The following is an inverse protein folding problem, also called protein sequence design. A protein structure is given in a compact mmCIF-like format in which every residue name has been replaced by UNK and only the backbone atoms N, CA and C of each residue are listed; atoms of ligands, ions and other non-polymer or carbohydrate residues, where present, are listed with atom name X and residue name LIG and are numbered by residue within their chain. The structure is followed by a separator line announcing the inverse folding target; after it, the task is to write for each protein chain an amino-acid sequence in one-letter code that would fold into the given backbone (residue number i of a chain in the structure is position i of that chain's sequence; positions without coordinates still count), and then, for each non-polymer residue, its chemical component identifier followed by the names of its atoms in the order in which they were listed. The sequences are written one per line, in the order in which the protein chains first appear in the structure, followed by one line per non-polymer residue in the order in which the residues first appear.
data_IF_583362366385
#
_entry.id   IF_583362366385
#
_cell.length_a   1.000
_cell.length_b   1.000
_cell.length_c   1.000
_cell.angle_alpha   90.00
_cell.angle_beta   90.00
_cell.angle_gamma   90.00
#
_symmetry.space_group_name_H-M   'P 1'
#
loop_
_entity.id
_entity.type
_entity.pdbx_description
1 polymer ?
#
# COMPACT_ATOMS: atom_id res chain seq x y z
N UNK A 1 -27.06 10.08 -7.92
CA UNK A 1 -26.43 9.27 -8.98
C UNK A 1 -25.54 8.60 -8.84
N UNK A 2 -24.83 7.44 -7.90
CA UNK A 2 -23.44 6.77 -7.89
C UNK A 2 -22.75 7.01 -9.72
N UNK A 3 -21.72 7.33 -9.52
CA UNK A 3 -20.84 6.66 -10.73
C UNK A 3 -20.70 4.99 -10.45
N UNK A 4 -20.74 4.61 -11.85
CA UNK A 4 -20.05 3.35 -11.78
C UNK A 4 -18.98 3.32 -11.72
N UNK A 5 -18.15 2.69 -10.16
CA UNK A 5 -17.33 2.77 -10.32
C UNK A 5 -16.41 1.60 -11.22
N UNK A 6 -15.22 2.22 -11.80
CA UNK A 6 -15.10 1.49 -12.74
C UNK A 6 -14.35 0.08 -12.11
N UNK A 7 -14.09 -0.96 -12.69
CA UNK A 7 -13.68 -2.23 -12.50
C UNK A 7 -12.03 -2.20 -11.67
N UNK A 8 -12.00 -3.20 -10.91
CA UNK A 8 -10.54 -2.79 -10.92
C UNK A 8 -9.24 -3.71 -11.79
N UNK A 9 -7.78 -2.86 -11.73
CA UNK A 9 -6.91 -3.73 -12.54
C UNK A 9 -6.16 -4.72 -12.13
N UNK A 10 -6.17 -4.61 -10.68
CA UNK A 10 -5.50 -5.54 -9.89
C UNK A 10 -6.45 -5.28 -8.87
N UNK A 11 -7.34 -6.30 -8.36
CA UNK A 11 -8.59 -6.25 -6.91
C UNK A 11 -7.92 -6.84 -5.93
N UNK A 12 -8.63 -5.98 -5.10
CA UNK A 12 -7.70 -6.20 -3.75
C UNK A 12 -8.45 -7.55 -3.21
N UNK A 13 -7.26 -8.74 -2.97
CA UNK A 13 -7.60 -10.06 -2.14
C UNK A 13 -6.53 -10.37 -1.71
N UNK A 14 -6.35 -11.02 -0.34
CA UNK A 14 -5.60 -11.67 -0.09
C UNK A 14 -4.54 -12.21 -0.88
N UNK A 15 -4.93 -12.98 -2.33
CA UNK A 15 -3.72 -13.27 -3.05
C UNK A 15 -2.88 -12.00 -3.69
N UNK A 16 -3.21 -10.57 -3.07
CA UNK A 16 -2.46 -9.62 -3.64
C UNK A 16 -1.89 -8.84 -2.54
N UNK A 17 -1.88 -9.15 -1.51
CA UNK A 17 -0.89 -9.07 0.03
C UNK A 17 0.26 -9.71 -0.24
N UNK A 18 1.37 -8.07 0.42
CA UNK A 18 1.79 -7.99 0.82
C UNK A 18 2.56 -8.05 2.04
N UNK A 19 3.60 -8.75 2.83
CA UNK A 19 4.48 -8.76 4.04
C UNK A 19 5.39 -7.41 4.05
N UNK A 20 5.35 -6.89 5.36
CA UNK A 20 6.34 -6.11 5.44
C UNK A 20 6.57 -6.14 6.81
N UNK A 21 8.16 -5.73 7.01
CA UNK A 21 8.87 -5.81 8.44
C UNK A 21 8.34 -4.28 8.75
N UNK A 22 8.23 -3.96 9.91
CA UNK A 22 7.76 -2.63 10.28
C UNK A 22 9.41 -2.20 10.89
N UNK A 23 10.01 -1.11 10.74
CA UNK A 23 11.04 -0.65 10.84
C UNK A 23 11.02 0.48 11.64
N UNK A 24 12.05 0.95 12.72
CA UNK A 24 12.15 2.16 13.16
C UNK A 24 11.68 1.90 14.83
N UNK A 25 12.13 1.19 15.21
CA UNK A 25 11.99 0.58 16.72
C UNK A 25 10.33 0.40 17.23
N UNK A 26 9.31 0.15 16.31
CA UNK A 26 8.29 -0.41 16.93
C UNK A 26 8.31 -1.05 18.45
N UNK A 27 7.53 -0.87 19.07
CA UNK A 27 7.34 -1.52 20.62
C UNK A 27 5.78 -2.13 21.17
N UNK A 28 5.63 -2.94 21.95
CA UNK A 28 4.69 -3.46 22.23
C UNK A 28 3.58 -2.16 22.34
N UNK A 29 4.10 -1.01 22.76
CA UNK A 29 3.24 0.23 23.60
C UNK A 29 2.56 0.61 22.17
N UNK A 30 3.58 0.85 20.86
CA UNK A 30 3.36 1.35 19.60
C UNK A 30 2.07 0.34 19.01
N UNK A 31 1.98 -1.07 19.24
CA UNK A 31 1.11 -1.80 19.28
C UNK A 31 -0.10 -1.17 19.63
N UNK A 32 -0.22 -1.15 20.87
CA UNK A 32 -1.11 -0.88 21.86
C UNK A 32 -1.97 0.08 21.29
N UNK A 33 -1.30 1.31 20.84
CA UNK A 33 -2.07 2.63 20.70
C UNK A 33 -2.93 2.18 19.14
N UNK A 34 -2.00 1.36 18.38
CA UNK A 34 -2.23 0.84 16.80
C UNK A 34 -3.83 0.44 16.61
N UNK A 35 -3.94 -0.58 18.06
CA UNK A 35 -5.19 -1.34 18.08
C UNK A 35 -6.36 -0.95 18.84
N UNK A 36 -5.68 0.11 19.71
CA UNK A 36 -6.76 1.57 20.17
C UNK A 36 -7.24 1.94 19.18
N UNK A 37 -6.66 2.28 17.90
CA UNK A 37 -6.87 2.90 16.45
C UNK A 37 -8.12 2.41 16.36
N UNK A 38 -7.96 0.94 15.79
CA UNK A 38 -9.10 -0.09 15.36
C UNK A 38 -10.18 -0.35 15.72
N UNK A 39 -10.62 0.12 17.45
CA UNK A 39 -11.85 -0.52 18.40
C UNK A 39 -12.79 1.10 18.27
N UNK A 40 -12.19 2.21 17.66
CA UNK A 40 -13.01 3.19 17.19
C UNK A 40 -12.73 4.54 18.37
N UNK A 41 -12.16 3.84 19.72
CA UNK A 41 -12.15 4.97 20.84
C UNK A 41 -11.16 6.15 20.55
N UNK A 42 -11.77 7.39 20.75
CA UNK A 42 -10.77 8.27 20.57
C UNK A 42 -10.79 8.64 21.62
N UNK A 43 -9.62 8.97 23.19
CA UNK A 43 -9.15 9.38 24.00
C UNK A 43 -9.59 10.72 24.31
N UNK A 44 -11.07 11.35 24.57
CA UNK A 44 -11.68 12.81 24.74
C UNK A 44 -10.81 13.01 26.15
N UNK A 45 -10.73 14.24 26.91
CA UNK A 45 -10.47 14.56 28.48
C UNK A 45 -11.30 14.27 29.45
N UNK A 46 -11.91 13.23 29.05
CA UNK A 46 -12.77 12.18 29.72
C UNK A 46 -13.36 10.66 29.19
N UNK A 47 -13.07 9.78 29.91
CA UNK A 47 -12.94 8.71 29.49
C UNK A 47 -14.08 7.97 28.25
N UNK A 48 -13.94 6.92 27.41
CA UNK A 48 -14.11 7.30 25.97
C UNK A 48 -15.42 6.90 25.57
N UNK A 49 -15.66 7.99 24.39
CA UNK A 49 -17.08 7.75 23.47
C UNK A 49 -16.11 6.76 22.10
N UNK A 50 -17.27 5.81 21.89
CA UNK A 50 -16.85 5.47 20.83
C UNK A 50 -17.73 6.62 19.27
N UNK A 51 -16.90 6.64 18.84
CA UNK A 51 -17.25 7.95 17.72
C UNK A 51 -16.57 7.95 16.01
N UNK A 52 -16.29 6.52 15.78
CA UNK A 52 -16.60 6.08 14.63
C UNK A 52 -16.46 3.85 14.26
N UNK A 53 -17.59 3.85 14.05
CA UNK A 53 -17.21 2.56 13.36
C UNK A 53 -16.68 2.30 12.16
N UNK A 54 -16.35 2.71 11.39
CA UNK A 54 -14.79 2.60 10.45
C UNK A 54 -13.44 2.86 10.93
N UNK A 55 -12.87 1.95 11.11
CA UNK A 55 -11.72 2.03 10.68
C UNK A 55 -10.58 3.13 9.62
N UNK A 56 -10.65 4.41 10.53
CA UNK A 56 -9.11 4.64 9.41
C UNK A 56 -8.04 4.11 9.45
N UNK A 57 -7.46 3.64 8.46
CA UNK A 57 -6.32 3.26 7.75
C UNK A 57 -5.46 4.51 7.64
N UNK A 58 -5.64 5.52 7.32
CA UNK A 58 -5.37 6.64 7.36
C UNK A 58 -4.38 7.17 8.51
N UNK A 59 -5.46 7.29 9.84
CA UNK A 59 -5.18 7.33 11.19
C UNK A 59 -3.65 6.43 11.50
N UNK A 60 -3.87 5.38 11.57
CA UNK A 60 -2.67 4.52 11.88
C UNK A 60 -1.51 4.45 11.01
N UNK A 61 -2.00 5.07 9.66
CA UNK A 61 0.11 5.04 8.67
C UNK A 61 0.23 6.43 9.65
N UNK A 62 -0.77 7.27 9.62
CA UNK A 62 -0.44 9.19 10.04
C UNK A 62 0.60 8.49 11.53
N UNK A 63 -0.10 7.97 12.46
CA UNK A 63 0.87 7.68 13.43
C UNK A 63 2.30 7.21 13.42
N UNK A 64 2.32 5.80 12.34
CA UNK A 64 3.22 5.25 12.00
C UNK A 64 4.81 6.39 11.56
N UNK A 65 3.84 7.24 10.69
CA UNK A 65 5.07 7.86 10.17
C UNK A 65 5.80 9.21 10.97
N UNK A 66 4.64 9.31 12.44
CA UNK A 66 4.69 10.45 13.45
C UNK A 66 6.33 10.06 14.17
N UNK A 67 5.55 8.93 14.02
CA UNK A 67 6.96 7.80 15.33
C UNK A 67 8.14 7.43 14.47
N UNK A 68 8.47 7.28 13.07
CA UNK A 68 9.56 7.63 12.21
C UNK A 68 9.57 5.74 12.01
N UNK A 69 8.33 5.58 12.12
CA UNK A 69 8.20 3.85 11.46
C UNK A 69 8.21 3.71 9.85
N UNK A 70 8.71 2.63 9.40
CA UNK A 70 8.77 2.36 8.32
C UNK A 70 8.64 0.78 7.58
N UNK A 71 9.03 0.79 6.47
CA UNK A 71 8.45 -0.81 6.19
C UNK A 71 9.49 -1.18 5.08
N UNK A 72 9.91 -2.33 5.65
CA UNK A 72 10.39 -2.97 4.50
C UNK A 72 9.80 -4.63 4.40
N UNK A 73 9.91 -4.26 3.51
CA UNK A 73 9.13 -5.29 2.17
C UNK A 73 10.28 -7.16 2.79
N UNK A 74 9.21 -7.97 2.28
CA UNK A 74 9.66 -9.30 3.41
C UNK A 74 9.46 -10.18 2.19
N UNK A 75 7.86 -10.72 1.82
CA UNK A 75 7.58 -11.15 0.57
C UNK A 75 5.89 -10.93 0.51
N UNK A 76 5.29 -11.63 -0.95
CA UNK A 76 4.32 -11.43 -0.84
C UNK A 76 2.98 -12.67 0.10
N UNK A 77 2.10 -12.83 0.30
CA UNK A 77 1.26 -13.50 1.04
C UNK A 77 1.23 -14.82 -0.08
N UNK A 78 0.92 -14.61 -1.58
CA UNK A 78 0.39 -15.98 -2.22
C UNK A 78 1.90 -15.43 -3.29
N UNK A 79 2.65 -16.77 -3.18
CA UNK A 79 3.94 -17.00 -3.69
C UNK A 79 2.92 -17.24 -5.28
N UNK A 80 2.40 -18.20 -5.55
CA UNK A 80 2.14 -18.23 -6.96
C UNK A 80 1.81 -17.44 -7.72
N UNK A 81 1.41 -15.75 -7.03
CA UNK A 81 1.50 -14.62 -7.70
C UNK A 81 2.35 -13.99 -7.71
N UNK A 82 3.06 -13.86 -6.56
CA UNK A 82 4.50 -13.85 -6.30
C UNK A 82 5.27 -13.72 -7.95
N UNK A 83 5.44 -15.43 -8.26
CA UNK A 83 5.85 -15.91 -8.94
C UNK A 83 5.70 -15.10 -10.16
N UNK A 84 4.55 -15.12 -10.64
CA UNK A 84 3.47 -14.47 -11.92
C UNK A 84 4.21 -12.80 -11.86
N UNK A 85 4.36 -12.66 -11.12
CA UNK A 85 4.39 -10.81 -10.97
C UNK A 85 6.58 -11.18 -11.51
N UNK A 86 6.99 -11.87 -10.88
CA UNK A 86 8.71 -12.42 -11.39
C UNK A 86 8.80 -12.66 -12.47
N UNK A 87 7.86 -13.97 -13.28
CA UNK A 87 8.02 -13.93 -14.63
C UNK A 87 7.55 -12.76 -15.59
N UNK A 88 7.42 -11.53 -15.28
CA UNK A 88 7.06 -10.55 -15.92
C UNK A 88 7.98 -9.64 -16.22
N UNK A 89 8.97 -9.39 -14.78
CA UNK A 89 9.88 -8.70 -14.45
C UNK A 89 10.41 -9.16 -12.99
N UNK A 90 11.67 -9.69 -12.95
CA UNK A 90 12.17 -10.36 -11.69
C UNK A 90 12.33 -9.50 -10.56
N UNK A 91 11.86 -8.03 -10.34
CA UNK A 91 12.00 -6.98 -9.68
C UNK A 91 10.64 -6.64 -9.23
N UNK A 92 9.71 -6.87 -10.22
CA UNK A 92 7.84 -6.26 -9.93
C UNK A 92 7.54 -6.03 -8.64
N UNK A 93 7.46 -7.51 -7.76
CA UNK A 93 7.21 -7.49 -6.56
C UNK A 93 7.46 -6.66 -5.87
N UNK A 94 9.10 -6.50 -5.54
CA UNK A 94 9.07 -5.35 -5.08
C UNK A 94 9.00 -3.69 -5.31
N UNK A 95 8.80 -3.77 -6.72
CA UNK A 95 8.62 -2.46 -7.51
C UNK A 95 7.25 -1.98 -6.59
N UNK A 96 6.24 -3.33 -6.82
CA UNK A 96 4.70 -2.63 -6.19
C UNK A 96 4.94 -2.85 -4.92
N UNK A 97 5.74 -3.51 -3.94
CA UNK A 97 5.71 -3.21 -2.53
C UNK A 97 6.60 -1.83 -2.43
N UNK A 98 7.45 -1.08 -3.15
CA UNK A 98 7.52 0.37 -2.42
C UNK A 98 6.23 1.07 -3.66
N UNK A 99 5.60 0.70 -4.15
CA UNK A 99 3.95 1.43 -3.93
C UNK A 99 3.11 1.74 -3.44
N UNK A 100 2.58 0.22 -3.09
CA UNK A 100 1.84 0.01 -1.88
C UNK A 100 2.54 0.51 -0.45
N UNK A 101 3.84 0.61 -0.52
CA UNK A 101 4.29 1.55 0.83
C UNK A 101 4.09 2.79 0.79
N UNK A 102 4.21 3.35 -0.64
CA UNK A 102 3.33 4.65 -0.43
C UNK A 102 2.75 5.30 -0.62
N UNK A 103 1.22 4.43 -0.62
CA UNK A 103 0.24 4.67 -1.37
C UNK A 103 -0.34 4.67 -0.04
N UNK A 104 0.57 3.77 1.61
CA UNK A 104 -0.46 3.36 2.63
C UNK A 104 -0.03 4.47 3.41
N UNK A 105 1.29 4.38 3.52
CA UNK A 105 2.51 5.45 4.80
C UNK A 105 2.13 6.87 4.51
N UNK A 106 2.77 6.75 3.26
CA UNK A 106 2.66 8.56 2.72
C UNK A 106 0.90 9.35 2.02
N UNK A 107 0.62 7.99 1.78
CA UNK A 107 -1.45 8.48 1.93
C UNK A 107 -1.18 8.99 -0.29
N UNK A 108 -0.27 8.84 -0.77
CA UNK A 108 0.23 9.12 -2.18
C UNK A 108 -0.40 7.81 -3.38
N UNK A 109 -1.74 8.43 -3.52
CA UNK A 109 -2.66 7.50 -4.57
C UNK A 109 -1.95 7.03 -5.85
N UNK A 110 -1.83 7.96 -6.76
CA UNK A 110 -2.01 8.29 -8.09
C UNK A 110 -0.39 7.33 -8.18
N UNK A 111 -0.35 6.79 -9.45
CA UNK A 111 0.99 5.59 -9.70
C UNK A 111 1.68 6.48 -10.73
N UNK A 112 1.27 7.45 -11.15
CA UNK A 112 2.38 8.95 -11.72
C UNK A 112 3.17 9.57 -10.34
N UNK A 113 2.47 10.08 -9.80
CA UNK A 113 3.19 10.69 -8.81
C UNK A 113 3.94 9.85 -7.97
N UNK A 114 3.86 8.28 -7.50
CA UNK A 114 4.47 7.17 -6.72
C UNK A 114 5.38 6.99 -7.62
N UNK A 115 5.66 7.29 -9.07
CA UNK A 115 6.62 6.31 -9.64
C UNK A 115 7.69 7.71 -9.78
N UNK A 116 7.54 8.78 -9.47
CA UNK A 116 8.34 9.95 -10.05
C UNK A 116 8.97 10.36 -8.32
N UNK A 117 8.27 9.89 -7.15
CA UNK A 117 8.86 9.07 -5.83
C UNK A 117 9.62 8.81 -5.91
N UNK A 118 9.62 7.04 -6.64
CA UNK A 118 10.74 6.13 -6.72
C UNK A 118 11.33 6.42 -7.63
N UNK A 119 11.56 6.97 -8.47
CA UNK A 119 12.80 6.92 -9.74
C UNK A 119 13.46 8.13 -9.51
N UNK A 120 12.95 9.30 -8.07
CA UNK A 120 13.80 9.90 -7.19
C UNK A 120 14.77 9.00 -6.24
N UNK A 121 14.07 8.30 -5.31
CA UNK A 121 14.83 7.79 -4.48
C UNK A 121 16.04 6.12 -4.93
N UNK A 122 15.14 5.90 -5.95
CA UNK A 122 16.03 5.21 -6.83
C UNK A 122 15.97 3.64 -5.49
N UNK A 123 15.12 3.17 -4.70
CA UNK A 123 15.22 2.29 -4.45
C UNK A 123 16.23 0.99 -4.54
N UNK A 124 16.10 0.58 -5.69
CA UNK A 124 16.26 -0.76 -6.27
C UNK A 124 18.04 -0.74 -7.04
N UNK A 125 18.09 0.76 -6.85
CA UNK A 125 19.88 1.08 -7.23
C UNK A 125 19.98 0.97 -9.18
N UNK A 126 18.91 1.41 -9.47
CA UNK A 126 19.09 1.02 -10.96
C UNK A 126 19.64 2.19 -11.61
N UNK A 127 20.60 2.22 -12.61
CA UNK A 127 21.37 3.24 -13.65
C UNK A 127 19.96 4.43 -13.87
N UNK A 128 20.34 5.27 -13.67
CA UNK A 128 19.58 6.53 -14.05
C UNK A 128 18.59 6.38 -14.36
N UNK A 129 17.43 6.15 -13.27
CA UNK A 129 16.10 5.77 -13.53
C UNK A 129 15.39 6.23 -14.18
N UNK A 130 15.43 8.16 -13.32
CA UNK A 130 14.21 9.26 -13.90
C UNK A 130 14.87 9.18 -15.24
N UNK A 131 16.03 9.19 -15.85
CA UNK A 131 16.72 9.91 -17.29
C UNK A 131 15.57 8.44 -18.09
N UNK A 132 15.59 7.26 -17.59
CA UNK A 132 15.65 5.97 -18.90
C UNK A 132 13.78 5.83 -18.50
N UNK A 133 13.44 6.25 -17.56
CA UNK A 133 11.71 6.27 -17.12
C UNK A 133 11.52 4.31 -16.31
N UNK A 134 12.82 3.65 -15.98
CA UNK A 134 12.97 2.32 -15.86
C UNK A 134 12.00 1.76 -15.11
N UNK A 135 11.17 2.52 -13.84
CA UNK A 135 10.34 1.92 -12.88
C UNK A 135 9.03 2.24 -13.36
N UNK A 136 8.81 3.47 -14.51
CA UNK A 136 7.38 3.64 -15.07
C UNK A 136 7.34 2.75 -16.10
N UNK A 137 8.41 2.52 -17.32
CA UNK A 137 8.50 1.37 -18.13
C UNK A 137 7.99 0.34 -17.78
N UNK A 138 8.48 -0.70 -16.22
CA UNK A 138 8.22 -1.97 -15.95
C UNK A 138 6.92 -1.87 -15.50
N UNK A 139 6.20 -0.62 -14.64
CA UNK A 139 4.78 -0.92 -13.71
C UNK A 139 4.02 -0.39 -15.27
N UNK A 140 4.19 0.93 -16.39
CA UNK A 140 3.21 0.77 -17.34
C UNK A 140 3.23 -0.66 -18.38
N UNK A 141 4.46 -1.52 -18.30
CA UNK A 141 4.14 -2.25 -19.26
C UNK A 141 3.50 -3.73 -18.51
N UNK A 142 3.21 -4.02 -16.92
CA UNK A 142 2.86 -4.49 -16.51
C UNK A 142 1.10 -4.36 -16.52
N UNK A 143 0.71 -2.96 -16.09
CA UNK A 143 -0.56 -2.73 -15.68
C UNK A 143 -1.42 -2.55 -17.54
N UNK A 144 -0.60 -2.15 -18.19
CA UNK A 144 -1.34 -2.10 -19.62
C UNK A 144 -1.62 -3.63 -20.31
N UNK A 145 -1.51 -4.94 -19.40
CA UNK A 145 -1.78 -5.93 -20.07
C UNK A 145 -3.04 -6.35 -19.67
N UNK A 146 -3.60 -5.46 -18.42
CA UNK A 146 -4.78 -5.88 -17.37
C UNK A 146 -5.81 -4.48 -17.94
N UNK A 147 -5.12 -3.52 -18.62
CA UNK A 147 -6.21 -2.28 -19.08
C UNK A 147 -5.91 -1.66 -20.42
N UNK A 148 -5.78 -1.40 -21.41
CA UNK A 148 -5.92 -0.73 -22.53
C UNK A 148 -6.81 0.46 -22.12
N UNK A 149 -5.71 1.62 -22.64
CA UNK A 149 -6.17 3.08 -22.96
C UNK A 149 -6.22 3.75 -21.42
N UNK A 150 -5.79 3.18 -20.55
CA UNK A 150 -5.72 3.65 -19.18
C UNK A 150 -4.41 5.10 -19.51
N UNK A 151 -4.57 6.02 -18.74
CA UNK A 151 -4.39 7.44 -18.98
C UNK A 151 -2.89 7.76 -17.71
N UNK A 152 -3.91 6.70 -16.47
CA UNK A 152 -3.08 6.58 -15.04
C UNK A 152 -3.44 5.50 -14.45
N UNK A 153 -3.04 5.49 -13.49
CA UNK A 153 -3.68 4.25 -12.35
C UNK A 153 -4.12 5.19 -10.96
N UNK A 154 -4.64 4.51 -9.87
CA UNK A 154 -4.84 5.01 -8.52
C UNK A 154 -4.61 3.01 -7.47
N UNK A 155 -3.54 3.60 -6.75
CA UNK A 155 -3.66 2.24 -5.48
C UNK A 155 -4.73 3.01 -4.83
N UNK A 156 -5.78 2.00 -4.27
CA UNK A 156 -6.46 2.11 -3.43
C UNK A 156 -6.23 1.69 -2.18
N UNK A 157 -6.04 2.18 -0.85
CA UNK A 157 -5.75 1.76 0.46
C UNK A 157 -7.18 0.87 0.82
N UNK A 158 -6.85 -0.25 0.65
CA UNK A 158 -8.15 -1.35 1.30
C UNK A 158 -7.62 -2.17 2.47
N UNK A 159 -9.00 -2.14 3.12
CA UNK A 159 -8.99 -2.30 4.66
C UNK A 159 -8.80 -4.15 4.81
N UNK A 160 -7.62 -4.51 5.61
CA UNK A 160 -7.64 -5.89 5.82
C UNK A 160 -8.13 -6.34 7.06
N UNK A 161 -7.72 -7.71 7.38
CA UNK A 161 -7.99 -8.33 8.61
C UNK A 161 -9.18 -7.81 9.36
N UNK A 162 -9.53 -8.19 10.27
CA UNK A 162 -10.98 -8.78 11.20
C UNK A 162 -11.16 -7.26 11.20
N UNK A 163 -10.94 -6.10 11.46
CA UNK A 163 -10.72 -4.90 11.69
C UNK A 163 -11.15 -3.85 10.78
N UNK A 164 -10.63 -4.16 9.91
CA UNK A 164 -10.49 -3.61 8.32
C UNK A 164 -9.61 -2.30 7.81
N UNK A 165 -8.23 -3.08 9.44
CA UNK A 165 -7.15 -2.00 9.11
C UNK A 165 -5.82 -2.87 8.49
N UNK A 166 -4.47 -1.89 8.09
CA UNK A 166 -3.71 -3.36 8.21
C UNK A 166 -3.37 -4.18 8.72
N UNK A 167 -3.37 -5.49 8.84
CA UNK A 167 -3.18 -6.48 9.76
C UNK A 167 -1.64 -6.64 10.40
N UNK A 168 -1.39 -6.65 11.74
CA UNK A 168 -0.06 -6.44 12.30
C UNK A 168 -0.21 -7.51 13.51
N UNK A 169 0.97 -8.32 13.42
CA UNK A 169 1.53 -9.35 14.29
C UNK A 169 2.47 -9.52 14.62
N UNK A 170 2.81 -9.61 16.11
CA UNK A 170 4.54 -9.81 16.68
C UNK A 170 4.93 -11.19 16.07
N UNK A 171 6.20 -10.91 15.92
CA UNK A 171 6.85 -11.92 15.62
C UNK A 171 7.82 -12.81 16.93
N UNK A 172 8.34 -13.98 16.69
CA UNK A 172 9.18 -14.90 17.62
C UNK A 172 10.34 -14.06 18.28
N UNK A 173 11.16 -12.97 17.04
CA UNK A 173 12.08 -12.24 17.48
C UNK A 173 11.57 -10.68 17.53
N UNK A 174 11.81 -10.16 18.70
CA UNK A 174 10.81 -9.11 18.60
C UNK A 174 11.03 -7.53 17.56
N UNK A 175 9.84 -8.14 16.57
CA UNK A 175 9.89 -6.88 15.64
C UNK A 175 8.17 -7.80 14.82
N UNK A 176 7.65 -6.42 14.13
CA UNK A 176 6.43 -6.57 14.40
C UNK A 176 6.12 -6.70 12.60
N UNK A 177 5.49 -7.61 11.98
CA UNK A 177 5.22 -7.84 10.45
C UNK A 177 3.68 -7.18 10.31
N UNK A 178 3.71 -6.66 8.96
CA UNK A 178 2.35 -5.90 8.79
C UNK A 178 1.43 -6.47 7.43
N UNK A 179 0.92 -6.52 6.96
CA UNK A 179 0.12 -7.03 6.05
C UNK A 179 -0.83 -5.71 5.19
N UNK A 180 -0.57 -5.47 3.53
CA UNK A 180 -1.36 -4.61 3.00
C UNK A 180 -1.49 -5.21 1.88
N UNK A 181 -2.65 -5.05 1.16
CA UNK A 181 -3.08 -5.39 0.42
C UNK A 181 -3.08 -4.32 -0.92
N UNK A 182 -2.64 -4.65 -2.23
CA UNK A 182 -2.51 -4.02 -3.43
C UNK A 182 -3.94 -3.97 -4.20
N UNK A 183 -4.41 -2.79 -4.17
CA UNK A 183 -5.33 -2.64 -5.16
C UNK A 183 -5.28 -1.77 -6.18
N UNK A 184 -5.32 -1.69 -7.34
CA UNK A 184 -5.01 -0.72 -8.79
C UNK A 184 -6.57 -0.83 -9.20
N UNK A 185 -7.16 0.72 -9.77
CA UNK A 185 -8.12 0.98 -10.69
C UNK A 185 -7.42 2.03 -11.84
N UNK A 186 -7.75 1.91 -13.23
CA UNK A 186 -7.54 2.12 -13.95
C UNK A 186 -8.07 3.86 -13.89
N UNK A 187 -7.32 5.30 -14.26
CA UNK A 187 -7.83 6.26 -14.72
C UNK A 187 -8.49 6.59 -16.56
N UNK A 188 -9.33 6.30 -16.82
CA UNK A 188 -9.50 6.29 -18.46
C UNK A 188 -10.03 8.22 -18.21
N UNK A 189 -9.82 9.13 -19.18
CA UNK A 189 -10.49 10.56 -19.42
C UNK A 189 -11.67 10.04 -19.88
N UNK A 190 -12.51 10.98 -19.66
CA UNK A 190 -14.27 11.42 -19.89
C UNK A 190 -13.96 12.12 -20.82
N UNK A 191 -13.99 11.55 -21.74
CA UNK A 191 -14.54 12.48 -22.72
C UNK A 191 -15.99 12.97 -23.15
N UNK A 192 -15.68 14.40 -22.52
CA UNK A 192 -17.39 14.69 -22.51
C UNK A 192 -17.43 14.94 -24.28
N UNK A 193 -18.68 14.04 -24.36
CA UNK A 193 -19.37 14.25 -25.80
C UNK A 193 -20.16 15.69 -25.63
#
# INVERSE_FOLDING_TARGET
MKHPERPPVIEASEKTAFIYRIEGGMDDRDMDEMEAMDSGYVLGRNWPTIVSESVDIGHRMRYMRKRGLGFRFLRMEDGAFEDTLRSYDPDMPEILAWMVSEAYLNGTCRASDILDNIESVNPLGYDRPRANGTYRKKVVGLLSRYSEGAEDYVLKRTPVGRLGCAEIWKTAVPSYEMRLILHISALRRTVMA
#
